data_IF_749012252649
#
_entry.id   IF_749012252649
#
_cell.length_a   1.000
_cell.length_b   1.000
_cell.length_c   1.000
_cell.angle_alpha   90.00
_cell.angle_beta   90.00
_cell.angle_gamma   90.00
#
_symmetry.space_group_name_H-M   'P 1'
#
loop_
_entity.id
_entity.type
_entity.pdbx_description
1 polymer ?
#
# COMPACT_ATOMS: atom_id res chain seq x y z
N UNK A 1 -22.48 4.26 -21.40
CA UNK A 1 -21.84 3.69 -20.02
C UNK A 1 -22.64 4.95 -19.20
N UNK A 2 -23.31 4.58 -17.93
CA UNK A 2 -24.14 5.12 -17.40
C UNK A 2 -22.80 6.09 -16.42
N UNK A 3 -22.90 7.11 -15.66
CA UNK A 3 -22.27 8.08 -14.90
C UNK A 3 -22.11 7.36 -13.51
N UNK A 4 -23.14 5.64 -13.37
CA UNK A 4 -22.56 5.29 -11.76
C UNK A 4 -21.49 4.36 -12.07
N UNK A 5 -21.88 3.50 -13.75
CA UNK A 5 -21.06 2.90 -14.04
C UNK A 5 -19.28 3.39 -14.19
N UNK A 6 -19.41 4.52 -14.56
CA UNK A 6 -17.64 5.42 -14.07
C UNK A 6 -17.25 5.18 -12.95
N UNK A 7 -18.67 5.76 -12.40
CA UNK A 7 -18.45 5.62 -10.57
C UNK A 7 -17.53 4.56 -9.68
N UNK A 8 -18.60 3.88 -10.25
CA UNK A 8 -17.87 2.13 -9.64
C UNK A 8 -16.78 1.88 -9.92
N UNK A 9 -16.15 1.88 -11.50
CA UNK A 9 -14.73 1.78 -11.91
C UNK A 9 -13.77 2.87 -10.81
N UNK A 10 -14.28 3.48 -10.52
CA UNK A 10 -13.33 4.55 -9.87
C UNK A 10 -13.16 4.14 -8.53
N UNK A 11 -14.33 3.88 -8.01
CA UNK A 11 -13.92 3.54 -6.55
C UNK A 11 -13.41 2.10 -6.65
N UNK A 12 -13.34 0.82 -7.42
CA UNK A 12 -12.95 -0.22 -7.34
C UNK A 12 -11.32 -0.14 -7.89
N UNK A 13 -11.12 1.03 -8.56
CA UNK A 13 -9.55 1.15 -9.02
C UNK A 13 -9.07 1.94 -7.78
N UNK A 14 -9.44 2.87 -6.39
CA UNK A 14 -8.89 3.15 -5.63
C UNK A 14 -8.80 2.56 -4.67
N UNK A 15 -10.23 1.48 -4.61
CA UNK A 15 -9.95 0.56 -3.35
C UNK A 15 -8.87 -0.90 -3.93
N UNK A 16 -8.25 -1.22 -5.21
CA UNK A 16 -7.44 -1.65 -5.52
C UNK A 16 -6.11 -1.13 -5.51
N UNK A 17 -6.07 0.12 -5.36
CA UNK A 17 -4.58 0.82 -5.42
C UNK A 17 -4.63 0.96 -3.62
N UNK A 18 -5.41 1.33 -3.02
CA UNK A 18 -5.33 1.63 -1.09
C UNK A 18 -5.10 0.14 -0.73
N UNK A 19 -5.37 -1.04 -1.26
CA UNK A 19 -5.20 -2.45 -0.79
C UNK A 19 -3.51 -2.47 -1.36
N UNK A 20 -2.98 -2.31 -2.37
CA UNK A 20 -1.84 -2.58 -3.23
C UNK A 20 -0.75 -1.88 -2.60
N UNK A 21 -1.37 -0.75 -1.84
CA UNK A 21 -0.36 0.06 -1.26
C UNK A 21 0.18 -0.30 0.19
N UNK A 22 -1.28 -0.69 0.38
CA UNK A 22 -1.21 -1.18 2.30
C UNK A 22 -0.16 -2.57 1.94
N UNK A 23 -0.40 -3.20 1.20
CA UNK A 23 0.43 -4.50 1.46
C UNK A 23 2.15 -4.25 0.80
N UNK A 24 1.97 -3.39 0.13
CA UNK A 24 3.20 -2.73 0.07
C UNK A 24 4.50 -2.67 1.36
N UNK A 25 3.52 -1.35 1.86
CA UNK A 25 3.81 -0.96 3.43
C UNK A 25 3.91 -2.28 4.12
N UNK A 26 3.28 -2.94 4.28
CA UNK A 26 3.03 -3.91 5.44
C UNK A 26 4.28 -5.45 4.74
N UNK A 27 4.78 -5.55 3.43
CA UNK A 27 5.52 -6.09 3.07
C UNK A 27 6.89 -5.52 3.54
N UNK A 28 7.11 -4.36 2.99
CA UNK A 28 8.37 -3.73 3.72
C UNK A 28 8.78 -3.90 4.57
N UNK A 29 7.41 -3.36 6.01
CA UNK A 29 7.41 -3.42 7.47
C UNK A 29 8.24 -4.89 7.80
N UNK A 30 7.48 -5.91 7.09
CA UNK A 30 8.00 -7.64 7.72
C UNK A 30 9.28 -8.06 6.91
N UNK A 31 9.81 -7.48 5.87
CA UNK A 31 11.01 -7.96 5.17
C UNK A 31 12.06 -8.35 6.14
N UNK A 32 13.00 -9.52 5.85
CA UNK A 32 13.99 -9.64 6.61
C UNK A 32 14.97 -8.94 7.42
N UNK A 33 15.60 -8.65 7.62
CA UNK A 33 16.14 -7.66 9.04
C UNK A 33 17.45 -8.01 8.57
N UNK A 34 18.53 -7.26 8.30
CA UNK A 34 19.90 -7.28 7.87
C UNK A 34 20.81 -8.39 8.50
N UNK A 35 20.69 -8.03 10.11
CA UNK A 35 20.89 -8.88 11.23
C UNK A 35 20.60 -10.23 10.44
N UNK A 36 19.39 -10.95 10.82
CA UNK A 36 18.84 -12.37 10.09
C UNK A 36 19.66 -12.94 9.14
N UNK A 37 20.06 -12.19 8.03
CA UNK A 37 20.19 -12.11 6.79
C UNK A 37 21.67 -12.79 7.32
N UNK A 38 22.68 -11.54 7.50
CA UNK A 38 23.90 -11.89 7.79
C UNK A 38 23.92 -13.05 8.71
N UNK A 39 23.09 -13.11 9.53
CA UNK A 39 23.11 -14.66 10.45
C UNK A 39 23.19 -15.75 9.45
N UNK A 40 22.08 -15.60 8.94
CA UNK A 40 21.47 -17.02 7.64
C UNK A 40 23.15 -17.03 6.60
N UNK A 41 23.73 -15.61 6.31
CA UNK A 41 24.87 -15.89 5.18
C UNK A 41 25.93 -16.46 6.10
N UNK A 42 26.06 -16.42 6.85
CA UNK A 42 27.44 -16.56 8.47
C UNK A 42 27.31 -18.19 8.43
N UNK A 43 25.99 -19.05 8.43
CA UNK A 43 25.79 -20.62 8.55
C UNK A 43 25.77 -20.83 7.45
N UNK A 44 25.17 -20.11 6.45
CA UNK A 44 24.97 -21.29 5.06
C UNK A 44 25.34 -20.55 4.12
N UNK A 45 26.68 -19.73 4.04
CA UNK A 45 26.77 -19.03 2.72
C UNK A 45 27.01 -19.25 1.42
N UNK A 46 27.13 -20.74 1.27
CA UNK A 46 26.95 -21.01 0.13
C UNK A 46 26.06 -21.17 -0.88
N UNK A 47 24.75 -21.23 0.01
CA UNK A 47 23.74 -21.25 -0.36
C UNK A 47 22.70 -19.80 -0.43
N UNK A 48 22.97 -18.94 0.84
CA UNK A 48 21.90 -18.02 1.19
C UNK A 48 22.73 -16.88 -0.10
N UNK A 49 21.54 -16.96 -1.27
CA UNK A 49 21.82 -16.17 -2.04
C UNK A 49 21.01 -14.66 -1.68
N UNK A 50 21.56 -14.16 -1.98
CA UNK A 50 20.71 -12.23 -1.56
C UNK A 50 19.21 -12.13 -1.82
N UNK A 51 18.66 -13.18 -2.49
CA UNK A 51 16.98 -13.67 -2.46
C UNK A 51 16.65 -13.56 -1.23
N UNK A 52 17.05 -13.83 -0.34
CA UNK A 52 16.46 -14.75 1.40
C UNK A 52 16.40 -13.28 1.87
N UNK A 53 16.97 -12.60 1.47
CA UNK A 53 16.70 -10.96 2.35
C UNK A 53 15.27 -10.52 2.09
N UNK A 54 14.90 -10.25 1.11
CA UNK A 54 13.24 -10.49 0.03
C UNK A 54 12.15 -11.26 1.10
N UNK A 55 12.88 -12.02 1.41
CA UNK A 55 11.47 -12.58 2.03
C UNK A 55 11.01 -12.18 3.57
N UNK A 56 10.27 -12.82 4.35
CA UNK A 56 9.84 -12.14 5.78
C UNK A 56 10.93 -12.16 6.58
N UNK A 57 10.93 -11.47 7.74
CA UNK A 57 11.71 -11.77 9.08
C UNK A 57 11.08 -12.46 9.62
N UNK A 58 9.81 -13.13 9.78
CA UNK A 58 9.33 -14.61 10.80
C UNK A 58 9.59 -15.51 9.97
N UNK A 59 10.17 -15.50 8.70
CA UNK A 59 10.31 -16.67 8.02
C UNK A 59 11.84 -17.09 8.40
N UNK A 60 12.64 -16.81 8.64
CA UNK A 60 14.56 -16.58 9.07
C UNK A 60 14.37 -18.38 9.80
N UNK A 61 13.76 -18.69 10.84
CA UNK A 61 13.89 -19.88 11.15
C UNK A 61 13.67 -20.98 10.65
N UNK A 62 12.45 -21.01 9.68
CA UNK A 62 12.30 -22.21 8.41
C UNK A 62 13.02 -22.03 7.59
N UNK A 63 13.98 -20.67 7.01
CA UNK A 63 14.70 -20.96 5.81
C UNK A 63 15.87 -21.22 6.68
N UNK A 64 16.06 -20.88 7.66
CA UNK A 64 17.62 -21.78 8.63
C UNK A 64 17.55 -23.56 8.30
N UNK A 65 15.98 -23.44 8.86
CA UNK A 65 15.74 -25.37 8.41
C UNK A 65 15.51 -25.85 7.03
N UNK A 66 15.80 -24.88 6.10
CA UNK A 66 15.52 -25.53 5.06
C UNK A 66 17.35 -25.49 4.77
N UNK A 67 17.91 -24.79 4.46
CA UNK A 67 19.42 -24.43 4.13
C UNK A 67 20.15 -25.30 4.94
N UNK A 68 19.90 -25.46 6.35
CA UNK A 68 20.50 -26.91 6.93
C UNK A 68 20.47 -28.02 6.41
N UNK A 69 19.13 -27.75 6.21
CA UNK A 69 18.90 -29.82 5.19
C UNK A 69 19.46 -29.50 4.18
N UNK A 70 19.89 -28.98 3.78
CA UNK A 70 21.38 -28.63 2.12
C UNK A 70 22.13 -29.23 2.90
N UNK A 71 22.87 -28.76 3.74
CA UNK A 71 23.74 -29.30 4.04
C UNK A 71 24.01 -30.35 4.12
N UNK A 72 22.88 -31.33 4.20
CA UNK A 72 22.90 -32.79 4.99
C UNK A 72 22.57 -33.92 3.32
N UNK A 73 22.80 -33.40 2.10
CA UNK A 73 22.31 -33.87 0.98
C UNK A 73 23.99 -34.24 0.14
N UNK A 74 24.77 -34.56 0.90
CA UNK A 74 26.03 -34.47 0.51
C UNK A 74 26.88 -33.62 -0.22
N UNK A 75 27.65 -33.91 -1.80
CA UNK A 75 28.46 -33.15 -2.19
C UNK A 75 27.55 -31.63 -3.13
N UNK A 76 26.46 -31.43 -2.78
CA UNK A 76 25.58 -30.30 -3.50
C UNK A 76 25.83 -29.08 -3.06
N UNK A 77 26.78 -29.25 -2.59
CA UNK A 77 27.87 -28.12 -1.64
C UNK A 77 28.15 -26.99 -2.96
N UNK A 78 29.01 -27.17 -4.26
CA UNK A 78 29.29 -26.84 -5.45
C UNK A 78 28.71 -27.17 -6.27
N UNK A 79 27.22 -28.08 -6.44
CA UNK A 79 26.55 -28.08 -7.55
C UNK A 79 25.11 -27.66 -7.46
N UNK A 80 25.19 -27.04 -6.85
CA UNK A 80 23.47 -25.91 -6.17
C UNK A 80 23.82 -24.77 -6.35
N UNK A 81 23.01 -23.59 -7.41
CA UNK A 81 23.01 -22.16 -6.93
C UNK A 81 21.07 -22.21 -6.52
N UNK A 82 20.74 -21.79 -5.18
CA UNK A 82 19.20 -21.46 -4.75
C UNK A 82 18.48 -20.25 -4.90
N UNK A 83 17.32 -19.83 -5.29
CA UNK A 83 16.87 -18.88 -5.20
C UNK A 83 15.79 -18.71 -4.46
N UNK A 84 15.07 -17.81 -3.75
CA UNK A 84 14.54 -18.03 -3.05
C UNK A 84 12.99 -16.53 -3.75
N UNK A 85 12.08 -17.14 -3.16
CA UNK A 85 11.00 -16.09 -3.74
C UNK A 85 9.48 -16.36 -2.64
N UNK A 86 8.94 -14.91 -2.41
CA UNK A 86 8.04 -14.98 -1.48
C UNK A 86 6.55 -15.52 -2.53
N UNK A 87 6.25 -16.28 -2.87
CA UNK A 87 4.77 -16.38 -3.51
C UNK A 87 3.98 -16.11 -2.78
N UNK A 88 2.07 -15.87 -3.00
CA UNK A 88 0.86 -15.64 -2.65
C UNK A 88 0.59 -17.27 -2.02
N UNK A 89 1.24 -18.35 -2.38
CA UNK A 89 1.09 -19.52 -1.56
C UNK A 89 2.24 -19.93 -0.69
N UNK A 90 3.35 -19.00 -0.74
CA UNK A 90 3.97 -19.17 0.58
C UNK A 90 5.25 -19.09 0.59
N UNK A 91 6.63 -19.02 0.73
CA UNK A 91 8.10 -19.14 0.27
C UNK A 91 7.95 -20.59 -0.82
N UNK A 92 9.12 -20.45 -1.85
CA UNK A 92 9.46 -21.44 -3.14
C UNK A 92 11.08 -20.92 -3.03
N UNK A 93 11.62 -22.31 -2.86
CA UNK A 93 13.15 -22.17 -3.40
C UNK A 93 13.00 -22.73 -4.52
N UNK A 94 13.62 -22.31 -5.56
CA UNK A 94 14.30 -22.65 -6.97
C UNK A 94 16.26 -23.09 -6.47
N UNK A 95 16.31 -24.38 -6.98
CA UNK A 95 17.37 -25.13 -6.90
C UNK A 95 17.82 -25.46 -8.65
N UNK A 96 18.49 -24.55 -8.89
CA UNK A 96 19.63 -24.79 -10.35
C UNK A 96 20.81 -25.45 -9.89
N UNK A 97 20.75 -27.06 -10.87
CA UNK A 97 21.83 -28.03 -10.69
C UNK A 97 23.06 -27.38 -11.62
N UNK A 98 23.95 -26.54 -11.20
CA UNK A 98 25.17 -26.46 -11.62
C UNK A 98 25.92 -27.53 -12.07
N UNK A 99 26.05 -28.66 -11.83
CA UNK A 99 26.36 -29.99 -12.17
C UNK A 99 25.21 -31.23 -12.73
N UNK A 100 25.45 -31.71 -13.49
CA UNK A 100 24.53 -32.88 -14.47
C UNK A 100 24.35 -33.85 -13.79
N UNK A 101 25.03 -34.33 -12.70
CA UNK A 101 25.14 -35.59 -12.01
C UNK A 101 24.66 -35.83 -10.75
N UNK A 102 23.20 -35.23 -10.21
CA UNK A 102 22.53 -35.68 -9.14
C UNK A 102 22.04 -37.12 -9.00
N UNK A 103 22.23 -37.76 -8.28
CA UNK A 103 21.49 -39.09 -7.75
C UNK A 103 20.20 -38.49 -7.19
N UNK A 104 19.16 -39.57 -7.67
CA UNK A 104 18.03 -39.68 -7.59
C UNK A 104 17.41 -39.10 -6.23
N UNK A 105 18.23 -39.70 -5.40
CA UNK A 105 18.03 -39.78 -3.97
C UNK A 105 18.29 -37.93 -3.09
N UNK A 106 19.19 -37.83 -4.06
CA UNK A 106 19.41 -36.53 -3.73
C UNK A 106 18.30 -35.36 -4.08
N UNK A 107 18.31 -35.91 -5.85
CA UNK A 107 16.88 -35.20 -6.13
C UNK A 107 15.37 -35.69 -5.21
N UNK A 108 15.32 -36.11 -5.15
CA UNK A 108 14.29 -36.65 -3.92
C UNK A 108 13.84 -36.07 -2.66
N UNK A 109 15.38 -35.69 -1.57
CA UNK A 109 15.09 -35.41 -0.59
C UNK A 109 15.49 -33.80 -0.67
N UNK A 110 15.84 -32.95 -1.80
CA UNK A 110 15.39 -31.62 -2.28
C UNK A 110 13.89 -31.35 -2.32
N UNK A 111 13.99 -31.90 -3.03
CA UNK A 111 12.19 -32.05 -3.76
C UNK A 111 10.96 -31.65 -1.93
N UNK A 112 11.69 -32.97 -1.12
CA UNK A 112 11.24 -32.88 0.26
C UNK A 112 11.27 -31.97 0.61
N UNK A 113 12.44 -30.81 1.07
CA UNK A 113 13.27 -30.21 1.68
C UNK A 113 12.31 -29.10 1.48
N UNK A 114 11.97 -28.62 -0.23
CA UNK A 114 11.17 -27.48 -0.53
C UNK A 114 9.83 -27.79 -0.62
N UNK A 115 9.29 -28.79 -0.48
CA UNK A 115 7.84 -29.02 -0.03
C UNK A 115 7.45 -28.54 1.41
N UNK A 116 8.44 -29.20 2.27
CA UNK A 116 8.53 -29.28 3.95
C UNK A 116 8.33 -27.43 4.19
N UNK A 117 9.36 -26.35 3.46
CA UNK A 117 9.89 -25.25 3.73
C UNK A 117 8.44 -24.52 3.05
N UNK A 118 7.81 -24.83 1.86
CA UNK A 118 6.27 -24.62 1.40
C UNK A 118 5.04 -24.20 2.64
N UNK A 119 5.01 -25.46 3.19
CA UNK A 119 4.25 -25.97 4.34
C UNK A 119 4.46 -25.09 5.01
N UNK A 120 5.85 -25.41 5.88
CA UNK A 120 6.07 -24.26 6.55
C UNK A 120 6.26 -22.94 6.79
N UNK A 121 6.11 -22.14 5.35
CA UNK A 121 6.04 -20.64 5.35
C UNK A 121 4.47 -20.27 5.81
N UNK A 122 3.47 -21.85 5.45
CA UNK A 122 2.17 -21.16 5.09
C UNK A 122 1.52 -21.33 6.30
N UNK A 123 2.26 -21.75 7.89
CA UNK A 123 1.88 -22.07 9.30
C UNK A 123 2.80 -21.11 9.68
N UNK A 124 3.61 -20.09 9.31
CA UNK A 124 4.76 -19.53 10.35
C UNK A 124 4.51 -18.19 9.44
N UNK A 125 4.21 -17.41 10.66
CA UNK A 125 3.95 -15.68 10.62
C UNK A 125 4.84 -15.27 9.82
N UNK A 126 4.63 -14.66 9.02
CA UNK A 126 5.46 -13.85 7.91
C UNK A 126 6.55 -12.33 8.96
N UNK A 127 5.25 -12.10 9.76
CA UNK A 127 6.00 -10.91 11.10
C UNK A 127 6.54 -11.43 12.19
N UNK A 128 6.25 -12.19 12.42
CA UNK A 128 7.07 -12.77 14.02
C UNK A 128 7.24 -14.28 13.85
N UNK A 129 7.07 -15.14 13.25
CA UNK A 129 7.58 -16.57 13.10
C UNK A 129 6.49 -17.65 13.88
N UNK A 130 5.59 -16.71 14.66
CA UNK A 130 5.09 -18.20 15.54
C UNK A 130 4.38 -18.74 14.01
N UNK A 131 4.30 -19.82 15.00
CA UNK A 131 3.51 -21.07 14.13
C UNK A 131 2.09 -20.58 14.42
N UNK A 132 0.90 -21.52 13.71
CA UNK A 132 -0.83 -21.38 13.03
C UNK A 132 -1.16 -20.09 12.67
N UNK A 133 -0.06 -19.72 12.00
CA UNK A 133 -0.64 -18.37 10.83
C UNK A 133 -1.61 -19.05 9.52
N UNK A 134 -2.54 -18.03 9.43
CA UNK A 134 -3.21 -18.36 8.43
C UNK A 134 -2.95 -17.05 7.51
N UNK A 135 -4.10 -17.68 6.26
CA UNK A 135 -4.06 -16.41 4.86
C UNK A 135 -4.82 -15.40 5.51
N UNK A 136 -4.27 -14.20 5.20
CA UNK A 136 -5.19 -12.83 5.75
C UNK A 136 -4.82 -12.01 4.13
N UNK A 137 -6.09 -11.82 3.65
CA UNK A 137 -6.23 -11.54 1.96
C UNK A 137 -6.41 -9.39 2.01
N UNK A 138 -5.26 -9.07 1.29
CA UNK A 138 -5.18 -7.89 1.19
C UNK A 138 -5.11 -7.54 0.17
N UNK A 139 -6.61 -7.37 -0.25
CA UNK A 139 -6.76 -7.04 -2.21
C UNK A 139 -6.65 -8.43 -2.64
N UNK A 140 -5.82 -8.34 -4.04
CA UNK A 140 -5.09 -9.87 -4.73
C UNK A 140 -4.32 -10.35 -4.07
N UNK A 141 -3.85 -9.91 -3.22
CA UNK A 141 -2.37 -10.73 -2.72
C UNK A 141 -2.95 -11.19 -1.42
N UNK A 142 -2.30 -11.96 -0.53
CA UNK A 142 -2.24 -12.57 0.49
C UNK A 142 -1.49 -12.73 1.68
N UNK A 143 -0.73 -12.54 2.81
CA UNK A 143 -0.22 -12.85 3.92
C UNK A 143 -0.44 -13.94 4.80
N UNK A 144 0.28 -14.52 5.21
CA UNK A 144 0.82 -15.39 6.21
C UNK A 144 0.25 -14.92 7.52
N UNK A 145 -0.14 -14.92 8.65
CA UNK A 145 0.02 -14.30 9.86
C UNK A 145 -0.67 -14.69 10.92
N UNK A 146 -0.23 -14.54 12.40
CA UNK A 146 -0.84 -15.09 13.41
C UNK A 146 -2.20 -14.18 13.83
N UNK A 147 -3.07 -14.90 14.61
CA UNK A 147 -4.22 -14.37 15.14
C UNK A 147 -3.73 -12.74 15.79
N UNK A 148 -2.93 -12.42 16.06
CA UNK A 148 -2.61 -10.86 16.67
C UNK A 148 -2.18 -10.05 15.44
N UNK A 149 -1.34 -10.37 14.64
CA UNK A 149 -1.26 -9.49 13.26
C UNK A 149 -2.64 -9.54 12.32
N UNK A 150 -3.56 -10.98 12.19
CA UNK A 150 -4.26 -10.51 11.88
C UNK A 150 -5.29 -9.38 12.13
N UNK A 151 -5.44 -9.36 13.24
CA UNK A 151 -6.50 -8.18 14.43
C UNK A 151 -5.82 -6.78 13.57
N UNK A 152 -4.49 -6.40 13.61
CA UNK A 152 -3.55 -5.13 13.53
C UNK A 152 -3.96 -5.38 11.73
N UNK A 153 -4.20 -6.01 10.92
CA UNK A 153 -4.22 -5.58 9.76
C UNK A 153 -5.66 -5.97 8.98
N UNK A 154 -6.59 -6.24 9.49
CA UNK A 154 -7.73 -6.22 9.96
C UNK A 154 -8.21 -4.97 10.08
N UNK A 155 -7.60 -4.37 11.41
CA UNK A 155 -8.25 -2.98 11.86
C UNK A 155 -7.41 -2.03 10.60
N UNK A 156 -6.58 -2.24 10.43
CA UNK A 156 -5.43 -1.60 8.69
C UNK A 156 -6.62 -1.07 7.41
N UNK A 157 -7.25 -2.08 7.19
CA UNK A 157 -7.96 -2.87 6.28
C UNK A 157 -9.32 -2.20 6.77
N UNK A 158 -9.86 -1.96 7.34
CA UNK A 158 -11.39 -1.76 8.03
C UNK A 158 -11.09 0.15 8.45
N UNK A 159 -9.95 0.38 8.52
CA UNK A 159 -10.09 1.81 8.53
C UNK A 159 -9.91 2.39 7.19
N UNK A 160 -9.08 2.01 5.68
CA UNK A 160 -8.96 2.23 4.54
C UNK A 160 -10.43 2.59 4.21
N UNK A 161 -11.38 1.65 4.28
CA UNK A 161 -12.63 0.68 3.92
C UNK A 161 -13.56 2.55 4.41
N UNK A 162 -13.60 2.64 5.30
CA UNK A 162 -14.14 3.66 6.17
C UNK A 162 -13.85 4.96 5.50
N UNK A 163 -12.37 5.19 5.49
CA UNK A 163 -11.98 6.20 5.01
C UNK A 163 -12.28 6.28 3.05
N UNK A 164 -12.76 5.52 2.89
CA UNK A 164 -13.26 5.42 1.21
C UNK A 164 -14.88 5.57 1.06
N UNK A 165 -15.31 5.22 2.10
CA UNK A 165 -17.16 5.52 2.67
C UNK A 165 -17.31 6.69 2.61
N UNK A 166 -16.41 7.31 3.72
CA UNK A 166 -15.75 8.58 4.42
C UNK A 166 -16.04 9.76 3.12
N UNK A 167 -14.87 9.14 1.82
CA UNK A 167 -14.79 10.33 1.00
C UNK A 167 -16.01 10.27 -0.08
N UNK A 168 -16.55 8.81 0.09
CA UNK A 168 -17.84 8.25 -1.29
C UNK A 168 -18.78 9.34 -0.61
N UNK A 169 -19.55 9.57 0.27
CA UNK A 169 -20.05 10.42 0.63
C UNK A 169 -19.80 11.87 1.09
N UNK A 170 -18.77 12.19 1.36
CA UNK A 170 -18.45 13.47 0.85
C UNK A 170 -19.07 14.37 -0.67
N UNK A 171 -17.97 13.60 -1.25
CA UNK A 171 -18.47 13.62 -2.63
C UNK A 171 -19.73 13.75 -2.92
N UNK A 172 -20.79 12.90 -2.54
CA UNK A 172 -22.02 12.97 -2.82
C UNK A 172 -22.97 14.78 -2.51
N UNK A 173 -22.20 15.17 -0.95
CA UNK A 173 -22.69 15.80 -0.17
C UNK A 173 -21.94 17.46 -0.84
N UNK A 174 -21.02 17.59 -1.88
CA UNK A 174 -20.73 18.49 -2.85
C UNK A 174 -20.81 18.18 -4.26
N UNK A 175 -21.64 17.53 -4.63
CA UNK A 175 -22.33 16.67 -6.11
C UNK A 175 -22.48 17.66 -7.16
N UNK A 176 -23.07 18.99 -6.17
CA UNK A 176 -23.72 19.77 -6.96
C UNK A 176 -22.54 20.96 -7.72
N UNK A 177 -21.87 21.10 -7.41
CA UNK A 177 -20.58 21.98 -7.30
C UNK A 177 -19.42 21.44 -8.07
N UNK A 178 -19.56 19.76 -8.55
CA UNK A 178 -18.69 18.89 -9.07
C UNK A 178 -18.83 18.67 -10.68
N UNK A 179 -18.06 18.31 -11.20
CA UNK A 179 -18.62 17.69 -12.46
C UNK A 179 -18.74 16.51 -12.49
N UNK A 180 -20.14 15.88 -13.13
CA UNK A 180 -20.82 14.72 -13.17
C UNK A 180 -19.05 13.71 -13.09
N UNK A 181 -18.10 13.99 -14.36
CA UNK A 181 -16.99 12.76 -14.16
C UNK A 181 -15.59 12.86 -13.30
N UNK A 182 -15.62 14.03 -12.36
CA UNK A 182 -15.22 14.69 -11.22
C UNK A 182 -15.52 12.86 -10.39
N UNK A 183 -13.50 12.40 -10.72
CA UNK A 183 -13.75 11.12 -9.71
C UNK A 183 -13.56 11.21 -8.34
N UNK A 184 -13.98 10.05 -7.65
CA UNK A 184 -13.67 10.04 -6.25
C UNK A 184 -12.23 11.15 -5.97
N UNK A 185 -12.33 12.30 -4.80
CA UNK A 185 -11.25 12.65 -4.37
C UNK A 185 -10.12 11.98 -4.27
N UNK A 186 -9.05 12.62 -5.23
CA UNK A 186 -7.85 11.89 -5.21
C UNK A 186 -7.27 11.48 -3.58
N UNK A 187 -6.64 10.39 -3.46
CA UNK A 187 -5.88 10.89 -2.04
C UNK A 187 -4.85 11.71 -2.22
N UNK A 188 -5.17 12.74 -0.96
CA UNK A 188 -4.32 13.70 -0.80
C UNK A 188 -3.81 13.57 0.71
N UNK A 189 -2.62 14.18 1.27
CA UNK A 189 -2.12 14.44 2.51
C UNK A 189 -3.37 15.00 3.66
N UNK A 190 -3.09 14.12 4.40
CA UNK A 190 -4.17 14.73 5.72
C UNK A 190 -4.69 15.77 5.89
N UNK A 191 -3.75 16.87 5.74
CA UNK A 191 -3.65 18.10 6.06
C UNK A 191 -4.73 18.71 4.84
N UNK A 192 -4.23 18.32 3.39
CA UNK A 192 -4.72 19.07 2.20
C UNK A 192 -6.01 18.31 1.82
N UNK A 193 -6.40 17.11 2.21
CA UNK A 193 -7.84 16.95 2.57
C UNK A 193 -9.10 17.46 2.91
N UNK A 194 -8.20 18.28 4.83
CA UNK A 194 -8.84 18.39 5.69
C UNK A 194 -9.46 20.40 4.79
N UNK A 195 -8.30 20.84 4.26
CA UNK A 195 -8.15 22.24 3.72
C UNK A 195 -9.61 22.32 2.46
N UNK A 196 -8.76 21.19 1.46
CA UNK A 196 -9.87 20.74 0.23
C UNK A 196 -11.51 20.89 1.18
N UNK A 197 -11.25 19.63 2.22
CA UNK A 197 -13.01 19.46 2.29
C UNK A 197 -14.09 20.97 2.89
N UNK A 198 -12.92 22.06 3.49
CA UNK A 198 -13.66 22.93 4.30
C UNK A 198 -13.90 23.68 3.03
N UNK A 199 -12.74 23.93 2.08
CA UNK A 199 -13.26 25.45 1.19
C UNK A 199 -14.10 24.64 0.03
N UNK A 200 -14.68 23.57 -0.56
CA UNK A 200 -15.40 23.07 -1.17
C UNK A 200 -17.19 23.37 -0.35
N UNK A 201 -17.43 22.78 1.32
CA UNK A 201 -18.40 22.87 1.49
C UNK A 201 -18.05 24.48 1.89
N UNK A 202 -17.14 25.41 1.76
CA UNK A 202 -18.07 26.92 1.87
C UNK A 202 -18.06 27.40 0.63
N UNK A 203 -17.54 27.04 -0.84
CA UNK A 203 -17.98 27.33 -1.75
C UNK A 203 -19.45 26.84 -2.13
N UNK A 204 -19.69 25.85 -1.14
CA UNK A 204 -21.32 25.02 -1.73
C UNK A 204 -22.16 26.13 -0.81
N UNK A 205 -21.76 26.33 -0.26
CA UNK A 205 -22.29 27.59 1.10
C UNK A 205 -23.10 28.21 0.62
N UNK A 206 -22.33 29.14 -0.11
CA UNK A 206 -22.58 30.34 -1.34
C UNK A 206 -23.42 30.46 -2.01
N UNK A 207 -23.15 28.68 -3.17
CA UNK A 207 -23.94 28.17 -4.32
C UNK A 207 -25.47 27.98 -3.69
N UNK A 208 -25.76 27.58 -2.35
CA UNK A 208 -26.87 27.12 -2.18
C UNK A 208 -27.78 28.44 -1.40
N UNK A 209 -26.73 29.05 -0.64
CA UNK A 209 -27.49 30.42 -0.48
C UNK A 209 -28.28 31.37 -1.21
N UNK A 210 -27.24 31.56 -2.39
CA UNK A 210 -27.51 32.34 -3.95
C UNK A 210 -28.29 31.44 -4.47
N UNK A 211 -28.67 30.35 -4.50
CA UNK A 211 -29.27 29.43 -5.53
C UNK A 211 -28.22 29.41 -7.03
N UNK A 212 -27.32 29.28 -6.87
CA UNK A 212 -26.22 29.29 -8.11
C UNK A 212 -25.85 27.44 -8.76
N UNK A 213 -26.91 26.92 -8.20
CA UNK A 213 -26.85 25.24 -8.56
C UNK A 213 -26.51 25.15 -9.82
N UNK A 214 -25.46 24.31 -10.57
CA UNK A 214 -25.31 24.28 -12.28
C UNK A 214 -24.22 25.58 -12.55
N UNK A 215 -24.22 26.62 -12.17
CA UNK A 215 -23.68 28.10 -12.22
C UNK A 215 -22.09 27.90 -11.85
N UNK A 216 -21.70 27.29 -10.68
CA UNK A 216 -20.45 27.08 -9.95
C UNK A 216 -20.03 25.65 -10.17
N UNK A 217 -18.86 25.33 -11.12
CA UNK A 217 -18.43 24.15 -11.29
C UNK A 217 -16.48 24.26 -10.69
N UNK A 218 -16.17 23.25 -9.60
CA UNK A 218 -15.10 22.88 -9.36
C UNK A 218 -14.64 22.12 -10.09
N UNK A 219 -13.71 22.34 -11.07
CA UNK A 219 -13.21 21.81 -12.17
C UNK A 219 -11.53 20.94 -12.30
N UNK A 220 -11.02 21.05 -11.56
CA UNK A 220 -10.10 20.64 -11.19
C UNK A 220 -9.71 21.36 -9.50
N UNK A 221 -8.98 19.86 -8.80
CA UNK A 221 -9.24 19.82 -7.28
C UNK A 221 -7.77 18.85 -7.47
N UNK A 222 -6.23 18.97 -7.30
CA UNK A 222 -5.38 18.22 -6.88
C UNK A 222 -4.49 18.87 -6.39
N UNK A 223 -3.48 17.88 -5.56
CA UNK A 223 -2.52 18.11 -5.06
C UNK A 223 -1.24 17.36 -5.61
N UNK A 224 -0.23 18.43 -5.93
CA UNK A 224 0.75 18.61 -6.56
C UNK A 224 2.27 19.24 -6.00
N UNK A 225 3.22 18.31 -5.53
CA UNK A 225 4.36 18.33 -4.97
C UNK A 225 4.19 19.11 -3.21
N UNK A 226 3.06 18.36 -3.00
CA UNK A 226 2.27 18.88 -1.36
C UNK A 226 1.46 19.88 -1.41
N UNK A 227 1.18 20.77 -2.06
CA UNK A 227 0.80 21.90 -2.66
C UNK A 227 -0.95 21.48 -3.13
N UNK A 228 -1.83 22.05 -2.66
CA UNK A 228 -3.46 22.05 -2.65
C UNK A 228 -3.90 22.80 -4.20
N UNK A 229 -4.29 22.45 -5.42
CA UNK A 229 -4.90 23.42 -6.60
C UNK A 229 -6.29 22.96 -6.75
N UNK A 230 -7.22 24.17 -6.72
CA UNK A 230 -8.50 23.80 -6.91
C UNK A 230 -8.83 25.20 -8.12
N UNK A 231 -9.34 24.71 -9.15
CA UNK A 231 -9.81 25.64 -10.23
C UNK A 231 -11.56 25.58 -10.14
N UNK A 232 -12.21 26.86 -10.02
CA UNK A 232 -13.64 26.73 -9.93
C UNK A 232 -13.89 27.73 -11.48
N UNK A 233 -14.75 27.01 -11.81
CA UNK A 233 -15.63 27.90 -13.00
C UNK A 233 -17.16 28.41 -12.83
N UNK A 234 -17.21 29.93 -12.78
CA UNK A 234 -18.61 30.35 -12.07
C UNK A 234 -19.29 30.66 -13.82
N UNK A 235 -20.35 30.35 -13.99
CA UNK A 235 -21.24 30.28 -15.22
C UNK A 235 -21.69 32.49 -15.12
N UNK A 236 -22.45 33.12 -16.17
CA UNK A 236 -22.56 34.24 -16.20
C UNK A 236 -23.68 34.88 -15.55
N UNK A 237 -24.62 33.90 -14.94
CA UNK A 237 -25.43 34.20 -14.29
C UNK A 237 -24.77 34.32 -12.53
N UNK A 238 -23.53 33.89 -12.26
CA UNK A 238 -23.07 34.10 -10.96
C UNK A 238 -22.56 35.95 -11.13
N UNK A 239 -23.03 36.74 -10.29
CA UNK A 239 -23.10 37.92 -9.52
C UNK A 239 -21.82 38.36 -9.35
N UNK A 240 -21.05 39.17 -9.34
CA UNK A 240 -19.24 39.60 -9.49
C UNK A 240 -19.18 39.40 -7.99
N UNK A 241 -19.85 40.22 -6.75
CA UNK A 241 -19.82 39.56 -5.53
C UNK A 241 -19.22 38.41 -5.22
N UNK A 242 -19.88 37.21 -5.22
CA UNK A 242 -20.47 35.75 -5.29
C UNK A 242 -19.17 35.28 -6.21
N UNK A 243 -18.24 35.88 -7.39
CA UNK A 243 -17.14 35.22 -7.98
C UNK A 243 -16.28 35.66 -6.90
N UNK A 244 -16.42 36.87 -6.88
CA UNK A 244 -14.96 36.95 -5.25
C UNK A 244 -14.73 36.19 -4.51
N UNK A 245 -16.17 36.11 -3.78
CA UNK A 245 -15.84 35.51 -2.76
C UNK A 245 -15.75 33.70 -2.71
N UNK A 246 -15.97 33.42 -3.79
CA UNK A 246 -15.35 32.08 -4.40
C UNK A 246 -14.38 31.92 -4.57
N UNK A 247 -13.63 33.07 -5.40
CA UNK A 247 -12.10 33.49 -5.84
C UNK A 247 -11.11 33.35 -4.67
N UNK A 248 -11.77 34.21 -3.15
CA UNK A 248 -11.30 34.20 -2.18
C UNK A 248 -10.89 32.96 -1.36
N UNK A 249 -12.22 32.10 -1.32
CA UNK A 249 -11.69 31.22 -0.55
C UNK A 249 -10.69 30.06 -0.91
N UNK A 250 -10.97 29.61 -2.59
CA UNK A 250 -10.03 29.35 -3.19
C UNK A 250 -8.39 29.63 -2.88
N UNK A 251 -8.47 30.86 -2.95
CA UNK A 251 -6.87 31.62 -2.98
C UNK A 251 -6.23 31.24 -1.29
N UNK A 252 -7.00 31.18 -0.52
CA UNK A 252 -6.56 30.88 1.10
C UNK A 252 -6.79 29.60 1.14
N UNK A 253 -7.49 28.38 0.53
CA UNK A 253 -7.31 27.12 1.02
C UNK A 253 -5.62 26.85 0.24
N UNK A 254 -5.73 27.81 -1.03
CA UNK A 254 -4.19 27.18 -1.77
C UNK A 254 -3.21 27.91 -0.73
N UNK A 255 -3.64 29.05 -0.44
CA UNK A 255 -2.35 29.79 0.73
C UNK A 255 -2.41 29.18 2.18
N UNK A 256 -3.20 28.39 2.48
CA UNK A 256 -3.43 27.38 4.29
C UNK A 256 -2.67 26.17 3.47
N UNK A 257 -2.54 25.53 2.19
CA UNK A 257 -2.09 24.50 2.04
C UNK A 257 -0.38 24.81 1.77
N UNK A 258 -0.39 25.64 1.23
CA UNK A 258 0.94 26.08 1.24
C UNK A 258 1.72 26.40 2.50
N UNK A 259 1.58 27.06 3.19
CA UNK A 259 1.52 27.08 4.81
C UNK A 259 1.65 25.84 5.45
N UNK A 260 1.19 24.94 5.85
CA UNK A 260 1.16 23.81 6.03
C UNK A 260 2.12 23.01 5.45
N UNK A 261 2.35 22.57 3.96
CA UNK A 261 3.40 22.40 3.73
C UNK A 261 4.71 22.52 4.23
N UNK A 262 4.99 24.32 4.35
CA UNK A 262 6.02 24.57 4.64
C UNK A 262 6.46 24.35 6.25
N UNK A 263 5.44 24.03 6.72
CA UNK A 263 5.32 23.77 8.46
C UNK A 263 5.91 22.03 8.60
N UNK A 264 5.57 21.41 7.52
CA UNK A 264 5.74 19.67 7.43
C UNK A 264 7.21 19.70 6.99
N UNK A 265 7.85 20.58 6.10
CA UNK A 265 9.26 20.46 5.80
C UNK A 265 10.29 21.31 7.02
N UNK A 266 10.19 21.85 8.17
CA UNK A 266 10.69 22.27 8.70
C UNK A 266 10.59 21.13 9.84
N UNK A 267 9.58 20.48 10.39
CA UNK A 267 9.45 19.45 11.06
C UNK A 267 10.76 18.24 11.00
N UNK A 268 10.98 17.89 9.44
CA UNK A 268 11.84 17.32 9.11
C UNK A 268 13.39 17.50 9.36
N UNK A 269 13.64 18.69 9.61
CA UNK A 269 15.05 18.93 9.51
C UNK A 269 15.77 18.97 10.91
N UNK A 270 14.56 18.84 12.11
CA UNK A 270 14.72 19.43 13.28
C UNK A 270 15.11 18.20 14.39
N UNK A 271 15.49 17.25 13.72
CA UNK A 271 15.34 16.01 14.65
C UNK A 271 17.31 15.22 14.27
N UNK A 272 17.83 15.99 13.33
CA UNK A 272 19.41 15.72 13.03
C UNK A 272 20.38 16.78 13.34
N UNK A 273 20.63 17.04 14.79
CA UNK A 273 21.55 17.85 15.83
C UNK A 273 21.95 17.30 16.62
#
# INVERSE_FOLDING_TARGET
>A
MSIEDLRGRQRQTLEKAGHSTLWLKLSEEMSMQQDHFHQLQALHGKYCHGTVATLPDGWTDIIGKFLAAMDHLGDLVDAVSLRFERTPDGARAFAFPEMSRWHPEQMNSLRIAQRDLLHASRETCERCGKCNAAPVSVGERALFLCQEHTAEVERKLASLAEAMDERARFRESVSDILPPTTALLLPMTEYNTAIMRKALLDIKAIVDANALTGHVIATKIIESEGQLFIGVRCGPQVDPASQFEIADIVKQAEWESDQAHLAAGKEGFSDDA
#
